data_IF_724760163104
#
_entry.id   IF_724760163104
#
_cell.length_a   1.000
_cell.length_b   1.000
_cell.length_c   1.000
_cell.angle_alpha   90.00
_cell.angle_beta   90.00
_cell.angle_gamma   90.00
#
_symmetry.space_group_name_H-M   'P 1'
#
loop_
_entity.id
_entity.type
_entity.pdbx_description
1 polymer ?
#
# COMPACT_ATOMS: atom_id res chain seq x y z
N UNK A 1 -18.51 -11.23 -7.12
CA UNK A 1 -17.61 -11.08 -6.20
C UNK A 1 -16.67 -11.83 -6.97
N UNK A 2 -14.97 -12.03 -7.27
CA UNK A 2 -14.12 -12.68 -7.42
C UNK A 2 -13.56 -11.97 -5.76
N UNK A 3 -13.14 -12.33 -4.95
CA UNK A 3 -11.92 -12.03 -3.85
C UNK A 3 -10.85 -11.42 -4.44
N UNK A 4 -10.24 -12.00 -5.60
CA UNK A 4 -9.08 -10.90 -6.17
C UNK A 4 -9.71 -10.04 -6.96
N UNK A 5 -10.79 -9.39 -7.23
CA UNK A 5 -11.41 -8.32 -8.13
C UNK A 5 -11.30 -7.22 -6.70
N UNK A 6 -11.82 -7.38 -5.70
CA UNK A 6 -11.80 -6.80 -4.38
C UNK A 6 -10.43 -6.32 -3.88
N UNK A 7 -9.40 -7.09 -4.05
CA UNK A 7 -8.58 -7.07 -3.90
C UNK A 7 -7.19 -6.36 -4.49
N UNK A 8 -7.67 -6.22 -5.94
CA UNK A 8 -7.17 -5.91 -6.70
C UNK A 8 -7.73 -4.03 -6.71
N UNK A 9 -8.83 -3.66 -6.22
CA UNK A 9 -9.47 -2.60 -6.46
C UNK A 9 -8.85 -2.38 -5.09
N UNK A 10 -8.54 -2.25 -4.07
CA UNK A 10 -8.00 -1.98 -2.99
C UNK A 10 -6.32 -1.61 -3.24
N UNK A 11 -5.66 -2.24 -3.95
CA UNK A 11 -4.65 -2.13 -3.77
C UNK A 11 -4.64 -0.85 -5.05
N UNK A 12 -5.30 -1.24 -6.05
CA UNK A 12 -5.53 0.30 -7.13
C UNK A 12 -5.73 1.34 -6.62
N UNK A 13 -6.14 1.51 -5.45
CA UNK A 13 -7.24 2.84 -4.48
C UNK A 13 -5.84 3.59 -3.83
N UNK A 14 -5.26 2.41 -2.96
CA UNK A 14 -4.34 2.78 -1.82
C UNK A 14 -2.90 2.62 -1.81
N UNK A 15 -2.47 1.85 -3.32
CA UNK A 15 -1.33 1.54 -3.63
C UNK A 15 -0.70 1.99 -4.59
N UNK A 16 0.66 2.37 -5.16
CA UNK A 16 0.97 2.50 -6.35
C UNK A 16 1.83 0.87 -6.75
N UNK A 17 1.52 -0.05 -6.50
CA UNK A 17 1.71 -1.43 -6.82
C UNK A 17 0.31 -1.73 -8.20
N UNK A 18 1.36 -1.93 -9.20
CA UNK A 18 0.42 -2.05 -10.21
C UNK A 18 0.05 -3.66 -10.43
N UNK A 19 -1.53 -3.22 -10.65
CA UNK A 19 -2.92 -4.62 -10.54
C UNK A 19 -3.49 -4.49 -11.57
N UNK A 20 -3.94 -5.91 -11.86
CA UNK A 20 -4.92 -5.82 -12.81
C UNK A 20 -5.92 -5.22 -12.77
N UNK A 21 -6.49 -4.23 -13.59
CA UNK A 21 -7.54 -3.39 -13.88
C UNK A 21 -8.63 -3.92 -14.68
N UNK A 22 -9.83 -4.30 -13.96
CA UNK A 22 -10.75 -4.76 -13.57
C UNK A 22 -12.02 -3.81 -13.85
N UNK A 23 -13.39 -3.71 -14.43
CA UNK A 23 -14.04 -2.70 -14.46
C UNK A 23 -14.82 -2.61 -12.80
N UNK A 24 -14.49 -1.14 -12.62
CA UNK A 24 -14.95 -0.76 -10.95
C UNK A 24 -16.58 -0.91 -10.77
N UNK A 25 -16.70 -1.49 -9.70
CA UNK A 25 -18.53 -1.60 -9.80
C UNK A 25 -19.15 -2.22 -8.42
N UNK A 26 -20.18 -1.44 -8.02
CA UNK A 26 -20.51 -1.58 -6.72
C UNK A 26 -20.12 -3.06 -6.27
N UNK A 27 -20.38 -4.24 -6.47
CA UNK A 27 -19.83 -5.31 -6.06
C UNK A 27 -18.32 -5.50 -5.63
N UNK A 28 -17.05 -5.16 -6.36
CA UNK A 28 -16.09 -5.45 -6.31
C UNK A 28 -15.52 -4.22 -5.16
N UNK A 29 -16.12 -3.23 -5.29
CA UNK A 29 -15.96 -1.83 -4.35
C UNK A 29 -16.42 -2.22 -2.89
N UNK A 30 -17.60 -2.74 -2.90
CA UNK A 30 -18.54 -3.20 -1.60
C UNK A 30 -17.35 -3.11 -0.75
N UNK A 31 -16.43 -4.14 -0.63
CA UNK A 31 -15.40 -5.22 0.40
C UNK A 31 -13.99 -4.64 0.30
N UNK A 32 -13.82 -3.45 -0.58
CA UNK A 32 -12.56 -3.36 -1.11
C UNK A 32 -11.79 -2.80 0.74
N UNK A 33 -12.29 -2.03 1.14
CA UNK A 33 -12.00 -1.39 2.40
C UNK A 33 -11.39 -2.92 3.09
N UNK A 34 -12.14 -4.07 3.22
CA UNK A 34 -11.47 -5.26 3.82
C UNK A 34 -10.67 -5.80 3.74
N UNK A 35 -10.29 -5.66 2.67
CA UNK A 35 -8.70 -5.82 1.71
C UNK A 35 -7.63 -4.78 1.97
N UNK A 36 -8.31 -3.48 2.13
CA UNK A 36 -6.86 -2.22 2.64
C UNK A 36 -6.16 -2.80 3.37
N UNK A 37 -6.38 -3.95 4.29
CA UNK A 37 -4.95 -3.87 5.62
C UNK A 37 -4.41 -5.30 4.80
N UNK A 38 -4.19 -5.52 3.44
CA UNK A 38 -3.29 -6.25 2.42
C UNK A 38 -2.05 -5.39 2.41
N UNK A 39 -2.47 -3.98 2.07
CA UNK A 39 -1.79 -3.14 1.48
C UNK A 39 -0.83 -2.89 2.46
N UNK A 40 -1.43 -2.73 3.99
CA UNK A 40 -0.63 -2.73 5.16
C UNK A 40 0.48 -3.71 5.79
N UNK A 41 -0.30 -4.84 5.31
CA UNK A 41 0.85 -5.62 5.40
C UNK A 41 2.16 -5.59 4.32
N UNK A 42 1.77 -5.13 3.03
CA UNK A 42 3.03 -4.87 2.40
C UNK A 42 3.82 -4.24 2.99
N UNK A 43 3.29 -3.28 3.35
CA UNK A 43 4.39 -2.35 3.85
C UNK A 43 4.88 -2.84 4.80
N UNK A 44 4.31 -3.68 5.98
CA UNK A 44 5.24 -3.96 7.16
C UNK A 44 5.89 -5.22 6.80
N UNK A 45 5.86 -6.05 5.56
CA UNK A 45 7.04 -6.92 5.14
C UNK A 45 7.96 -6.09 4.46
N UNK A 46 8.19 -5.12 3.84
CA UNK A 46 8.91 -4.22 3.54
C UNK A 46 9.75 -3.53 4.90
N UNK A 47 8.87 -3.23 5.85
CA UNK A 47 9.95 -2.86 7.03
C UNK A 47 10.28 -3.78 7.52
N UNK A 48 10.02 -5.33 7.54
CA UNK A 48 10.71 -6.21 8.33
C UNK A 48 11.78 -6.61 7.45
N UNK A 49 11.83 -6.28 5.97
CA UNK A 49 13.05 -6.77 5.33
C UNK A 49 14.01 -5.71 5.33
N UNK A 50 13.77 -3.92 5.17
CA UNK A 50 14.51 -3.06 6.01
C UNK A 50 15.10 -3.40 7.12
N UNK A 51 14.60 -3.15 8.19
CA UNK A 51 15.01 -3.92 9.42
C UNK A 51 16.06 -4.85 9.68
N UNK A 52 15.96 -6.12 8.61
CA UNK A 52 16.63 -7.30 8.71
C UNK A 52 18.18 -6.84 8.15
N UNK A 53 18.14 -6.08 7.29
CA UNK A 53 19.59 -5.87 6.14
C UNK A 53 20.42 -4.86 7.60
N UNK A 54 22.11 -5.12 7.26
CA UNK A 54 23.17 -4.46 8.01
C UNK A 54 23.24 -3.20 7.36
N UNK A 55 21.72 -2.34 7.50
CA UNK A 55 22.37 -1.26 6.45
C UNK A 55 22.91 0.05 8.20
N UNK A 56 23.49 0.86 7.66
CA UNK A 56 24.01 1.90 8.38
C UNK A 56 22.50 2.91 9.17
N UNK A 57 23.03 3.42 10.66
CA UNK A 57 21.41 3.79 10.97
C UNK A 57 20.50 4.50 10.32
N UNK A 58 21.51 5.91 9.26
CA UNK A 58 20.65 7.13 8.80
C UNK A 58 19.65 6.24 7.74
N UNK A 59 20.07 5.16 6.99
CA UNK A 59 19.76 4.67 5.82
C UNK A 59 18.76 3.51 6.79
N UNK A 60 18.43 3.10 7.06
CA UNK A 60 17.02 2.53 7.30
C UNK A 60 16.48 3.01 7.96
N UNK A 61 16.74 4.45 8.93
CA UNK A 61 15.83 5.41 9.19
C UNK A 61 15.39 6.12 8.07
N UNK A 62 15.82 6.17 7.09
CA UNK A 62 14.90 6.48 5.75
C UNK A 62 14.65 5.47 4.94
N UNK A 63 14.73 4.30 5.10
CA UNK A 63 14.54 3.28 4.77
C UNK A 63 12.80 3.42 5.30
N UNK A 64 12.51 3.00 6.74
CA UNK A 64 11.04 3.27 7.61
C UNK A 64 10.21 4.73 7.14
N UNK A 65 10.71 5.58 6.95
CA UNK A 65 9.84 6.84 6.94
C UNK A 65 9.57 6.72 5.12
N UNK A 66 10.51 6.43 4.02
CA UNK A 66 10.10 6.23 2.55
C UNK A 66 9.25 4.92 1.72
N UNK A 67 9.68 3.59 2.51
CA UNK A 67 8.84 3.02 2.17
C UNK A 67 7.36 2.87 2.10
N UNK A 68 6.58 3.69 2.58
CA UNK A 68 4.91 3.63 3.14
C UNK A 68 4.85 4.43 1.72
N UNK A 69 5.64 5.78 1.35
CA UNK A 69 5.27 6.63 0.69
C UNK A 69 5.45 6.09 -0.43
N UNK A 70 6.04 5.15 -0.96
CA UNK A 70 6.74 4.59 -2.48
C UNK A 70 5.61 3.41 -2.85
N UNK A 71 5.30 2.61 -1.45
CA UNK A 71 4.31 1.55 -1.58
C UNK A 71 3.10 2.21 -1.70
N UNK A 72 2.41 3.43 -0.99
CA UNK A 72 1.24 4.37 -1.19
C UNK A 72 0.88 4.86 -1.87
N UNK A 73 2.02 5.37 -2.96
CA UNK A 73 2.21 6.51 -3.67
C UNK A 73 2.09 7.60 -3.30
N UNK A 74 2.54 7.94 -1.92
CA UNK A 74 2.04 9.51 -1.16
C UNK A 74 0.84 9.79 -0.90
N UNK A 75 -0.33 8.92 -0.69
CA UNK A 75 -1.74 9.54 -0.68
C UNK A 75 -1.79 9.73 0.81
N UNK A 76 -0.88 9.60 1.36
CA UNK A 76 -1.10 10.05 2.98
C UNK A 76 -0.67 11.21 2.94
N UNK A 77 1.03 11.67 2.26
CA UNK A 77 1.35 13.02 2.22
C UNK A 77 0.48 13.58 1.67
N UNK A 78 -0.29 13.21 0.45
CA UNK A 78 -1.47 14.13 -0.07
C UNK A 78 -2.14 14.58 0.31
N UNK A 79 -3.00 13.55 0.92
CA UNK A 79 -4.06 13.92 2.61
C UNK A 79 -3.35 15.06 3.51
N UNK A 80 -1.97 14.83 3.23
CA UNK A 80 -1.53 15.84 4.60
C UNK A 80 -1.50 17.18 4.14
N UNK A 81 -1.11 17.16 2.55
CA UNK A 81 -0.84 18.74 2.08
C UNK A 81 -2.14 19.29 1.58
N UNK A 82 -3.17 18.24 1.91
CA UNK A 82 -4.65 19.00 1.78
C UNK A 82 -5.16 19.63 3.02
N UNK A 83 -4.58 19.54 4.27
CA UNK A 83 -4.90 20.23 5.67
C UNK A 83 -4.11 21.22 5.80
#
# INVERSE_FOLDING_TARGET
MTVLQTIAVAFAMFSAVPVPQFDWNEKNMRYSLCAFPLVGVLCGVLWCVCASLPLPAMVRAAGFCLIPIWVTGGIHLDGYADT
#
